data_IF_854310806042
#
_entry.id   IF_854310806042
#
_cell.length_a   1.000
_cell.length_b   1.000
_cell.length_c   1.000
_cell.angle_alpha   90.00
_cell.angle_beta   90.00
_cell.angle_gamma   90.00
#
_symmetry.space_group_name_H-M   'P 1'
#
loop_
_entity.id
_entity.type
_entity.pdbx_description
1 polymer ?
#
# COMPACT_ATOMS: atom_id res chain seq x y z
N UNK A 1 76.23 5.70 -18.57
CA UNK A 1 74.69 5.97 -18.10
C UNK A 1 73.68 5.30 -18.50
N UNK A 2 73.10 3.93 -17.12
CA UNK A 2 71.94 3.87 -17.79
C UNK A 2 70.93 4.46 -17.34
N UNK A 3 70.04 4.98 -18.40
CA UNK A 3 68.36 5.56 -17.81
C UNK A 3 67.45 4.10 -17.50
N UNK A 4 66.92 4.25 -16.11
CA UNK A 4 66.23 3.17 -16.01
C UNK A 4 64.50 4.07 -16.39
N UNK A 5 64.18 3.49 -17.14
CA UNK A 5 62.78 4.25 -17.37
C UNK A 5 61.22 3.01 -16.01
N UNK A 6 60.82 3.56 -14.99
CA UNK A 6 60.09 3.30 -13.88
C UNK A 6 58.26 3.49 -14.85
N UNK A 7 58.08 2.89 -15.52
CA UNK A 7 56.93 2.45 -15.75
C UNK A 7 55.91 2.54 -14.93
N UNK A 8 54.90 3.29 -14.22
CA UNK A 8 54.10 3.86 -13.24
C UNK A 8 52.43 3.14 -13.88
N UNK A 9 51.93 1.55 -13.54
CA UNK A 9 51.17 0.69 -13.98
C UNK A 9 49.65 2.23 -12.78
N UNK A 10 49.16 2.57 -13.49
CA UNK A 10 47.44 3.00 -12.87
C UNK A 10 46.84 1.88 -13.18
N UNK A 11 46.16 1.38 -11.82
CA UNK A 11 45.32 0.53 -11.79
C UNK A 11 43.85 1.01 -11.93
N UNK A 12 43.08 1.03 -12.79
CA UNK A 12 41.58 1.39 -12.95
C UNK A 12 41.20 0.58 -11.95
N UNK A 13 40.59 1.11 -11.25
CA UNK A 13 39.46 0.15 -10.42
C UNK A 13 37.72 0.50 -11.17
N UNK A 14 37.52 -0.41 -11.80
CA UNK A 14 35.95 -0.58 -12.77
C UNK A 14 35.16 -0.94 -11.47
N UNK A 15 34.94 -0.33 -11.35
CA UNK A 15 33.18 -0.09 -10.21
C UNK A 15 32.31 -0.99 -10.87
N UNK A 16 32.03 -1.73 -10.44
CA UNK A 16 30.32 -2.62 -11.15
C UNK A 16 29.26 -1.85 -10.39
N UNK A 17 28.72 -0.40 -10.70
CA UNK A 17 27.14 -0.89 -10.15
C UNK A 17 26.33 -1.85 -10.49
N UNK A 18 26.28 -2.82 -9.56
CA UNK A 18 25.14 -3.89 -9.83
C UNK A 18 23.76 -2.99 -9.98
N UNK A 19 23.19 -2.55 -10.83
CA UNK A 19 21.86 -2.72 -11.15
C UNK A 19 21.10 -3.17 -10.73
N UNK A 20 20.40 -3.28 -9.17
CA UNK A 20 19.14 -3.70 -8.56
C UNK A 20 18.12 -3.67 -9.48
N UNK A 21 17.78 -4.43 -10.37
CA UNK A 21 16.32 -4.86 -10.55
C UNK A 21 15.52 -4.62 -9.22
N UNK A 22 14.74 -3.84 -9.75
CA UNK A 22 13.41 -3.73 -8.06
C UNK A 22 12.73 -4.74 -8.35
N UNK A 23 12.81 -5.29 -7.07
CA UNK A 23 11.80 -6.47 -7.38
C UNK A 23 9.97 -5.92 -7.58
N UNK A 24 9.75 -6.95 -8.27
CA UNK A 24 7.90 -6.71 -8.28
C UNK A 24 7.27 -6.80 -6.40
N UNK A 25 6.47 -6.26 -6.66
CA UNK A 25 5.59 -6.42 -5.63
C UNK A 25 5.07 -7.92 -5.00
N UNK A 26 6.00 -8.28 -4.11
CA UNK A 26 4.76 -9.62 -3.65
C UNK A 26 4.38 -9.36 -1.89
N UNK A 27 3.22 -9.84 -2.04
CA UNK A 27 2.45 -9.68 -0.88
C UNK A 27 3.37 -10.07 0.25
N UNK A 28 4.29 -11.48 0.23
CA UNK A 28 4.80 -12.33 1.19
C UNK A 28 5.59 -11.23 1.73
N UNK A 29 6.13 -10.57 1.21
CA UNK A 29 7.45 -9.60 1.25
C UNK A 29 7.02 -9.06 2.93
N UNK A 30 5.87 -8.59 3.38
CA UNK A 30 4.73 -7.93 4.10
C UNK A 30 4.19 -8.72 5.29
N UNK A 31 4.82 -10.27 4.87
CA UNK A 31 4.33 -11.07 6.58
C UNK A 31 3.29 -10.79 7.03
N UNK A 32 2.10 -10.67 7.07
CA UNK A 32 1.21 -10.37 7.16
C UNK A 32 0.59 -11.63 8.02
N UNK A 33 -0.07 -11.17 9.19
CA UNK A 33 -0.49 -12.46 10.08
C UNK A 33 -1.75 -12.25 9.99
N UNK A 34 -3.14 -13.15 9.28
CA UNK A 34 -4.52 -13.12 9.99
C UNK A 34 -5.02 -13.19 10.89
N UNK A 35 -6.27 -12.44 11.48
CA UNK A 35 -6.63 -12.52 12.74
C UNK A 35 -8.25 -12.53 12.67
N UNK A 36 -8.89 -12.70 13.63
CA UNK A 36 -10.42 -12.82 13.62
C UNK A 36 -10.74 -11.83 14.09
N UNK A 37 -12.18 -11.09 13.58
CA UNK A 37 -12.62 -9.94 14.04
C UNK A 37 -14.03 -10.02 14.33
N UNK A 38 -14.39 -10.31 15.49
CA UNK A 38 -15.58 -10.18 16.38
C UNK A 38 -16.72 -9.03 15.97
N UNK A 39 -17.15 -8.92 14.92
CA UNK A 39 -18.27 -7.90 14.34
C UNK A 39 -18.67 -8.56 12.89
N UNK A 40 -19.94 -8.85 12.81
CA UNK A 40 -20.87 -8.95 11.55
C UNK A 40 -20.82 -7.70 10.27
N UNK A 41 -20.62 -6.89 10.77
CA UNK A 41 -20.50 -5.75 10.31
C UNK A 41 -19.51 -4.74 9.46
N UNK A 42 -19.77 -4.68 8.26
CA UNK A 42 -18.43 -4.32 6.93
C UNK A 42 -18.23 -2.71 7.28
N UNK A 43 -17.21 -2.36 7.86
CA UNK A 43 -16.93 -0.68 7.70
C UNK A 43 -17.30 -0.23 6.47
N UNK A 44 -16.87 -0.34 5.15
CA UNK A 44 -17.19 0.34 4.11
C UNK A 44 -19.35 0.54 3.99
N UNK A 45 -19.64 -0.07 4.16
CA UNK A 45 -21.01 -0.46 3.73
C UNK A 45 -21.77 -0.14 4.65
N UNK A 46 -21.45 -0.79 6.16
CA UNK A 46 -22.31 -0.35 7.22
C UNK A 46 -23.37 -1.90 7.63
N UNK A 47 -23.05 -2.74 6.44
CA UNK A 47 -24.24 -4.00 6.34
C UNK A 47 -23.16 -5.18 7.10
N UNK A 48 -24.32 -5.84 7.66
CA UNK A 48 -23.96 -7.41 7.54
C UNK A 48 -23.44 -8.21 6.45
N UNK A 49 -22.68 -8.65 6.90
CA UNK A 49 -21.70 -9.45 5.87
C UNK A 49 -21.79 -11.33 6.19
N UNK A 50 -22.13 -12.26 5.27
CA UNK A 50 -21.85 -13.91 5.15
C UNK A 50 -20.62 -14.32 5.56
N UNK A 51 -19.33 -13.00 5.41
CA UNK A 51 -17.88 -13.42 5.95
C UNK A 51 -17.25 -12.41 6.00
N UNK A 52 -16.59 -11.89 7.16
CA UNK A 52 -15.60 -10.67 7.55
C UNK A 52 -14.56 -11.46 7.20
N UNK A 53 -13.18 -10.06 6.21
CA UNK A 53 -12.08 -10.07 5.96
C UNK A 53 -11.51 -8.98 7.29
N UNK A 54 -10.34 -9.18 7.23
CA UNK A 54 -9.90 -7.86 7.86
C UNK A 54 -9.07 -7.21 6.19
N UNK A 55 -9.30 -6.25 6.07
CA UNK A 55 -8.90 -5.25 4.53
C UNK A 55 -8.13 -4.42 5.41
N UNK A 56 -6.92 -3.91 5.22
CA UNK A 56 -5.86 -3.33 5.03
C UNK A 56 -6.50 -1.16 4.28
N UNK A 57 -6.40 -0.89 5.17
CA UNK A 57 -7.06 0.33 4.10
C UNK A 57 -6.58 1.16 3.13
N UNK A 58 -4.75 1.15 3.44
CA UNK A 58 -3.87 1.21 2.63
C UNK A 58 -3.50 0.18 2.45
N UNK A 59 -3.86 -0.54 0.94
CA UNK A 59 -3.44 -1.82 1.02
C UNK A 59 -1.76 -1.95 1.01
N UNK A 60 -1.46 -3.31 0.94
CA UNK A 60 -0.08 -3.57 0.99
C UNK A 60 0.70 -3.43 -0.21
N UNK A 61 -0.18 -3.60 -1.52
CA UNK A 61 0.21 -2.98 -2.91
C UNK A 61 0.21 -1.65 -3.17
N UNK A 62 -0.65 -0.92 -2.73
CA UNK A 62 -0.86 0.72 -2.85
C UNK A 62 0.29 0.92 -1.39
N UNK A 63 0.87 0.74 -0.75
CA UNK A 63 1.83 0.76 0.28
C UNK A 63 3.18 0.88 -0.53
N UNK A 64 3.51 -0.45 -1.01
CA UNK A 64 4.61 -0.87 -2.28
C UNK A 64 4.80 0.10 -3.03
N UNK A 65 3.49 0.72 -3.72
CA UNK A 65 3.74 1.64 -5.13
C UNK A 65 3.82 2.89 -4.62
N UNK A 66 4.13 3.72 -3.45
CA UNK A 66 4.17 4.78 -2.99
C UNK A 66 4.93 5.23 -1.77
N UNK A 67 5.91 3.90 -1.86
CA UNK A 67 7.11 4.06 -1.06
C UNK A 67 7.64 2.76 -0.48
N UNK A 68 6.65 2.08 -0.20
CA UNK A 68 7.44 0.76 1.21
C UNK A 68 8.35 -0.26 0.29
N UNK A 69 8.68 -0.27 -0.89
CA UNK A 69 9.67 -0.90 -2.08
C UNK A 69 10.67 -0.71 -1.02
N UNK A 70 10.96 0.39 -0.63
CA UNK A 70 12.59 0.72 0.07
C UNK A 70 12.63 -0.17 1.58
N UNK A 71 11.38 0.06 2.08
CA UNK A 71 11.84 -0.39 3.30
C UNK A 71 12.43 -1.70 3.69
N UNK A 72 12.48 -1.90 4.72
CA UNK A 72 13.14 -3.17 5.49
C UNK A 72 12.11 -4.30 5.87
N UNK A 73 12.24 -5.57 5.93
CA UNK A 73 11.26 -6.60 6.00
C UNK A 73 10.63 -6.02 7.72
N UNK A 74 10.75 -5.77 8.38
CA UNK A 74 10.63 -5.05 9.71
C UNK A 74 9.40 -4.31 9.53
N UNK A 75 10.11 -3.20 8.85
CA UNK A 75 8.87 -1.90 8.79
C UNK A 75 7.82 -2.91 7.61
N UNK A 76 7.86 -3.53 6.57
CA UNK A 76 7.10 -3.96 5.80
C UNK A 76 5.93 -5.20 6.76
N UNK A 77 6.67 -6.07 7.47
CA UNK A 77 5.77 -6.52 8.66
C UNK A 77 4.95 -5.68 9.70
N UNK A 78 5.78 -4.74 10.25
CA UNK A 78 5.34 -3.64 10.96
C UNK A 78 4.26 -3.18 10.33
N UNK A 79 4.20 -2.13 9.09
CA UNK A 79 2.82 -2.18 8.44
C UNK A 79 2.16 -2.83 8.42
N UNK A 80 1.92 -4.01 7.82
CA UNK A 80 1.30 -5.39 7.61
C UNK A 80 0.18 -5.69 8.71
N UNK A 81 0.82 -5.51 9.77
CA UNK A 81 0.01 -6.13 10.99
C UNK A 81 -0.46 -4.94 12.22
N UNK A 82 0.06 -3.42 11.71
CA UNK A 82 -0.61 -2.38 12.52
C UNK A 82 -2.59 -2.54 12.20
N UNK A 83 -2.63 -2.82 12.85
CA UNK A 83 -4.17 -3.00 13.39
C UNK A 83 -4.90 -1.09 13.35
N UNK A 84 -4.47 -0.28 12.94
CA UNK A 84 -4.63 1.01 13.01
C UNK A 84 -4.77 1.00 11.10
N UNK A 85 -4.50 0.27 10.61
CA UNK A 85 -4.50 -0.12 8.93
C UNK A 85 -5.88 -0.69 8.50
N UNK A 86 -6.16 -1.88 9.58
CA UNK A 86 -7.55 -2.84 9.39
C UNK A 86 -8.81 -2.58 9.51
N UNK A 87 -9.71 -2.72 8.88
CA UNK A 87 -11.23 -2.52 9.18
C UNK A 87 -12.19 -3.90 8.84
N UNK A 88 -13.13 -3.94 9.44
CA UNK A 88 -13.84 -5.12 8.90
C UNK A 88 -14.35 -5.20 7.38
N UNK A 89 -14.32 -5.89 6.46
CA UNK A 89 -15.11 -5.84 5.22
C UNK A 89 -15.58 -7.19 4.88
N UNK A 90 -17.14 -6.74 4.38
CA UNK A 90 -17.26 -7.96 3.85
C UNK A 90 -16.90 -8.27 2.72
N UNK A 91 -16.46 -9.45 2.04
CA UNK A 91 -15.66 -10.15 1.16
C UNK A 91 -15.66 -9.94 -0.14
N UNK A 92 -16.91 -9.94 -0.41
CA UNK A 92 -17.30 -9.00 -1.94
C UNK A 92 -16.97 -7.96 -2.24
N UNK A 93 -17.19 -6.90 -0.87
CA UNK A 93 -16.14 -5.20 -0.54
C UNK A 93 -14.82 -5.44 -0.99
N UNK A 94 -14.39 -6.28 0.06
CA UNK A 94 -12.57 -6.35 0.10
C UNK A 94 -12.09 -6.96 -1.34
N UNK A 95 -12.43 -7.56 -2.03
CA UNK A 95 -12.32 -8.55 -3.14
C UNK A 95 -12.43 -7.33 -4.20
N UNK A 96 -13.38 -6.50 -4.37
CA UNK A 96 -13.48 -5.69 -5.36
C UNK A 96 -12.82 -4.19 -4.86
N UNK A 97 -12.41 -4.14 -3.53
CA UNK A 97 -11.04 -2.57 -3.38
C UNK A 97 -10.09 -3.35 -3.64
N UNK A 98 -9.85 -4.59 -3.35
CA UNK A 98 -8.40 -5.20 -3.61
C UNK A 98 -7.15 -4.08 -3.04
N UNK A 99 -6.34 -3.25 -4.21
CA UNK A 99 -5.03 -2.95 -3.81
C UNK A 99 -5.90 -1.26 -4.52
N UNK A 100 -7.05 -0.70 -4.88
CA UNK A 100 -7.74 -0.04 -4.96
C UNK A 100 -7.21 1.30 -4.13
N UNK A 101 -6.87 2.47 -4.49
CA UNK A 101 -6.77 3.77 -3.72
C UNK A 101 -8.47 4.40 -3.20
N UNK A 102 -8.54 5.74 -2.91
CA UNK A 102 -10.37 6.09 -2.82
C UNK A 102 -10.68 6.55 -3.77
N UNK A 103 -9.54 6.91 -4.90
CA UNK A 103 -10.13 7.62 -6.20
C UNK A 103 -10.99 6.19 -6.91
N UNK A 104 -10.20 5.27 -6.79
CA UNK A 104 -10.44 3.95 -7.54
C UNK A 104 -11.45 3.03 -7.00
N UNK A 105 -11.50 3.15 -5.76
CA UNK A 105 -12.52 2.14 -5.24
C UNK A 105 -13.84 2.86 -5.52
N UNK A 106 -13.91 4.32 -4.88
CA UNK A 106 -15.24 4.97 -4.73
C UNK A 106 -15.96 4.62 -6.75
N UNK A 107 -14.70 4.93 -7.95
CA UNK A 107 -15.10 4.82 -9.46
C UNK A 107 -15.27 3.38 -9.21
N UNK A 108 -15.20 2.59 -8.71
CA UNK A 108 -15.33 0.88 -8.59
C UNK A 108 -16.90 0.75 -8.46
N UNK A 109 -16.84 1.40 -6.83
CA UNK A 109 -18.95 1.18 -6.42
C UNK A 109 -19.30 2.19 -7.31
N UNK A 110 -19.33 2.60 -8.72
CA UNK A 110 -20.39 3.51 -8.97
C UNK A 110 -20.13 3.17 -11.09
N UNK A 111 -19.45 1.83 -11.00
CA UNK A 111 -18.96 1.62 -12.76
C UNK A 111 -19.86 0.95 -13.14
N UNK A 112 -21.28 0.48 -12.65
CA UNK A 112 -22.23 -0.33 -12.88
C UNK A 112 -22.23 -1.24 -13.14
N UNK A 113 -21.06 -2.20 -12.83
CA UNK A 113 -20.97 -3.47 -13.19
C UNK A 113 -21.23 -4.73 -11.88
N UNK A 114 -22.46 -4.09 -11.78
CA UNK A 114 -22.86 -5.34 -10.68
C UNK A 114 -22.75 -5.07 -9.22
N UNK A 115 -21.60 -4.72 -8.69
CA UNK A 115 -21.60 -4.27 -7.44
C UNK A 115 -22.52 -3.21 -6.59
N UNK A 116 -23.29 -4.55 -6.25
CA UNK A 116 -24.97 -4.13 -5.52
C UNK A 116 -24.25 -3.79 -3.84
N UNK A 117 -23.37 -2.57 -3.72
CA UNK A 117 -23.12 -1.87 -2.76
C UNK A 117 -22.79 -0.46 -2.43
N UNK A 118 -23.17 0.43 -1.74
CA UNK A 118 -22.49 1.76 -1.41
C UNK A 118 -21.65 2.20 -0.63
N UNK A 119 -20.73 2.87 -0.79
CA UNK A 119 -19.91 3.43 0.12
C UNK A 119 -20.54 4.81 1.24
N UNK A 120 -21.10 3.83 2.02
CA UNK A 120 -21.69 4.61 3.47
C UNK A 120 -20.70 6.13 4.13
N UNK A 121 -19.32 5.06 4.98
CA UNK A 121 -18.47 5.94 5.88
C UNK A 121 -17.32 6.22 4.66
N UNK A 122 -17.51 6.95 3.70
CA UNK A 122 -16.96 7.03 2.92
C UNK A 122 -15.43 8.41 3.34
N UNK A 123 -16.20 9.49 4.23
CA UNK A 123 -14.88 10.53 4.80
C UNK A 123 -14.56 9.50 5.79
N UNK A 124 -15.06 9.10 6.47
CA UNK A 124 -14.17 8.08 7.45
C UNK A 124 -13.01 6.96 7.11
N UNK A 125 -13.34 6.68 5.76
CA UNK A 125 -12.23 5.91 5.20
C UNK A 125 -11.25 6.85 4.27
N UNK A 126 -11.75 7.86 4.15
CA UNK A 126 -10.55 8.37 3.07
C UNK A 126 -9.27 9.47 4.60
N UNK A 127 -10.00 9.61 5.39
CA UNK A 127 -9.77 10.23 6.88
C UNK A 127 -8.56 9.21 6.92
N UNK A 128 -9.22 8.04 7.03
CA UNK A 128 -8.06 7.10 7.65
C UNK A 128 -7.19 6.63 6.92
N UNK A 129 -7.53 6.53 5.48
CA UNK A 129 -6.21 6.46 4.45
C UNK A 129 -5.46 7.31 4.52
N UNK A 130 -5.52 8.47 4.74
CA UNK A 130 -4.80 9.71 4.79
C UNK A 130 -3.58 9.86 6.04
N UNK A 131 -4.36 9.65 7.07
CA UNK A 131 -3.83 9.73 8.42
C UNK A 131 -2.89 8.39 8.22
N UNK A 132 -2.90 7.07 7.71
CA UNK A 132 -2.13 5.97 8.00
C UNK A 132 -0.91 6.39 6.86
N UNK A 133 -1.28 6.71 5.48
CA UNK A 133 -0.17 7.16 4.53
C UNK A 133 0.62 8.83 5.00
N UNK A 134 0.35 9.38 5.53
CA UNK A 134 1.02 10.16 6.64
C UNK A 134 2.03 9.54 7.49
N UNK A 135 1.39 9.02 8.80
CA UNK A 135 2.46 8.33 9.66
C UNK A 135 3.07 7.13 9.08
N UNK A 136 3.20 6.79 7.91
CA UNK A 136 4.39 6.20 7.39
C UNK A 136 5.45 6.54 6.37
N UNK A 137 5.37 7.71 6.18
CA UNK A 137 5.64 8.26 5.27
C UNK A 137 5.33 7.97 3.48
N UNK A 138 4.32 7.72 3.46
CA UNK A 138 3.54 7.59 2.12
C UNK A 138 3.49 8.39 1.18
N UNK A 139 3.72 8.19 0.03
CA UNK A 139 3.23 8.71 -1.17
C UNK A 139 1.57 9.11 -1.31
N UNK A 140 0.89 9.80 -1.96
CA UNK A 140 -0.54 9.76 -2.88
C UNK A 140 -0.84 9.38 -3.96
N UNK A 141 0.16 8.98 -4.76
CA UNK A 141 -0.15 8.51 -6.01
C UNK A 141 -1.18 7.72 -6.27
N UNK A 142 -1.73 7.80 -7.35
CA UNK A 142 -3.16 8.08 -8.36
C UNK A 142 -4.09 8.50 -7.33
N UNK A 143 -4.20 9.38 -6.77
CA UNK A 143 -5.30 10.28 -5.96
C UNK A 143 -5.07 11.53 -6.23
N UNK A 144 -6.34 12.38 -6.36
CA UNK A 144 -6.76 13.71 -6.41
C UNK A 144 -6.95 14.18 -5.45
N UNK A 145 -6.26 15.31 -5.42
CA UNK A 145 -6.40 16.85 -3.88
C UNK A 145 -7.78 16.57 -3.60
N UNK A 146 -8.98 17.03 -4.64
CA UNK A 146 -9.85 16.68 -4.38
C UNK A 146 -11.24 15.94 -3.60
N UNK A 147 -10.35 14.02 -3.72
CA UNK A 147 -10.85 13.44 -2.94
C UNK A 147 -10.59 13.82 -1.54
N UNK A 148 -9.16 14.30 -0.74
CA UNK A 148 -9.33 14.95 0.48
C UNK A 148 -9.99 16.18 0.74
N UNK A 149 -10.12 17.03 -0.13
CA UNK A 149 -10.64 18.38 -0.01
C UNK A 149 -12.07 17.66 0.39
N UNK A 150 -12.99 17.33 -0.28
CA UNK A 150 -14.01 16.54 0.42
C UNK A 150 -14.03 16.26 1.58
N UNK A 151 -13.75 15.62 2.32
CA UNK A 151 -13.34 15.76 3.57
C UNK A 151 -12.62 16.36 4.82
N UNK A 152 -12.27 17.80 4.47
CA UNK A 152 -11.64 18.91 5.13
C UNK A 152 -10.10 18.14 5.79
N UNK A 153 -9.53 17.48 4.63
CA UNK A 153 -7.96 16.93 4.58
C UNK A 153 -7.49 17.75 3.57
#
# INVERSE_FOLDING_TARGET
MKVLCLALISSLAIGTTSLSYAEGYDRKDFSYRSYKLNTPIGFYTGKTCDFINIDHVVSLKDAYESGAASWSDAKKESFANDRTNHVPSCGRVNSSKGSATPKDFLRRSRDGKGLDYKIVRWCEYVTKYHTIKLAYGLSFIANDKSIFERCDL
#
